data_IF_091820202109
#
_entry.id   IF_091820202109
#
_cell.length_a   1.000
_cell.length_b   1.000
_cell.length_c   1.000
_cell.angle_alpha   90.00
_cell.angle_beta   90.00
_cell.angle_gamma   90.00
#
_symmetry.space_group_name_H-M   'P 1'
#
loop_
_entity.id
_entity.type
_entity.pdbx_description
1 polymer ?
#
# COMPACT_ATOMS: atom_id res chain seq x y z
N UNK A 1 15.89 14.50 16.78
CA UNK A 1 15.11 13.51 17.01
C UNK A 1 15.59 12.30 17.18
N UNK A 2 15.51 11.06 18.20
CA UNK A 2 16.37 10.23 18.24
C UNK A 2 16.39 8.83 17.60
N UNK A 3 17.45 8.52 16.68
CA UNK A 3 17.29 7.53 15.44
C UNK A 3 17.38 6.19 16.35
N UNK A 4 16.33 5.77 16.17
CA UNK A 4 15.75 4.37 16.29
C UNK A 4 16.76 3.25 16.20
N UNK A 5 17.55 2.24 16.52
CA UNK A 5 18.33 1.29 15.93
C UNK A 5 16.99 0.60 14.89
N UNK A 6 17.42 0.37 13.63
CA UNK A 6 16.48 -0.70 12.81
C UNK A 6 16.34 -1.89 13.53
N UNK A 7 15.31 -2.35 13.82
CA UNK A 7 14.77 -3.72 13.98
C UNK A 7 15.29 -5.10 13.10
N UNK A 8 15.72 -6.00 13.29
CA UNK A 8 15.73 -6.82 12.86
C UNK A 8 15.02 -7.53 11.61
N UNK A 9 13.95 -7.30 11.48
CA UNK A 9 12.91 -7.85 10.79
C UNK A 9 13.08 -6.27 9.40
N UNK A 10 13.07 -5.08 9.85
CA UNK A 10 13.34 -4.02 9.38
C UNK A 10 15.03 -4.09 8.27
N UNK A 11 15.74 -4.56 8.46
CA UNK A 11 16.73 -5.27 7.94
C UNK A 11 16.53 -5.98 6.86
N UNK A 12 15.83 -6.81 6.93
CA UNK A 12 16.04 -8.15 6.45
C UNK A 12 14.96 -7.40 5.38
N UNK A 13 13.54 -6.94 5.39
CA UNK A 13 12.72 -6.37 4.33
C UNK A 13 13.55 -5.51 3.63
N UNK A 14 14.41 -4.71 4.03
CA UNK A 14 15.21 -3.51 3.28
C UNK A 14 15.74 -4.32 2.20
N UNK A 15 16.95 -5.73 2.49
CA UNK A 15 17.18 -6.62 1.98
C UNK A 15 16.70 -7.48 0.90
N UNK A 16 15.27 -8.06 1.34
CA UNK A 16 14.61 -8.73 0.35
C UNK A 16 14.04 -8.29 -0.96
N UNK A 17 13.52 -6.08 -0.10
CA UNK A 17 13.02 -5.60 -1.15
C UNK A 17 13.52 -4.92 -2.07
N UNK A 18 14.93 -4.95 -1.49
CA UNK A 18 16.15 -3.89 -2.24
C UNK A 18 15.67 -2.63 -2.21
N UNK A 19 15.15 -2.06 -0.96
CA UNK A 19 14.77 -0.80 -1.04
C UNK A 19 15.30 -0.04 0.03
N UNK A 20 15.68 0.85 0.22
CA UNK A 20 16.47 2.07 1.38
C UNK A 20 15.08 2.14 2.44
N UNK A 21 15.76 2.11 3.65
CA UNK A 21 15.34 1.89 4.96
C UNK A 21 14.16 3.51 4.97
N UNK A 22 14.75 4.69 4.36
CA UNK A 22 14.19 5.86 4.32
C UNK A 22 12.98 5.32 3.29
N UNK A 23 12.83 4.57 2.40
CA UNK A 23 11.61 4.49 1.63
C UNK A 23 10.14 3.63 2.47
N UNK A 24 10.69 2.83 3.02
CA UNK A 24 9.86 1.95 3.67
C UNK A 24 9.30 3.16 5.20
N UNK A 25 10.26 3.94 5.43
CA UNK A 25 9.40 4.89 6.30
C UNK A 25 8.92 5.97 5.65
N UNK A 26 8.99 6.06 4.03
CA UNK A 26 8.43 7.56 3.55
C UNK A 26 6.72 7.32 3.58
N UNK A 27 6.24 8.28 4.71
CA UNK A 27 4.65 8.19 5.15
C UNK A 27 4.03 9.29 4.27
N UNK A 28 4.68 10.08 3.75
CA UNK A 28 4.70 11.21 2.85
C UNK A 28 4.85 11.05 1.06
N UNK A 29 4.31 9.64 0.16
CA UNK A 29 4.71 10.08 -1.34
C UNK A 29 3.36 9.03 -1.75
N UNK A 30 2.54 7.86 -0.99
CA UNK A 30 1.22 7.64 -1.17
C UNK A 30 0.31 8.70 -1.27
N UNK A 31 0.23 9.41 -2.87
CA UNK A 31 -0.74 9.97 -3.16
C UNK A 31 -2.13 9.76 -2.76
N UNK A 32 -2.66 10.02 -1.51
CA UNK A 32 -4.09 9.41 -1.54
C UNK A 32 -5.05 9.39 -2.95
N UNK A 33 -5.63 7.86 -3.51
CA UNK A 33 -6.09 8.52 -4.42
C UNK A 33 -6.74 9.11 -4.11
N UNK A 34 -7.08 9.86 -5.72
CA UNK A 34 -7.97 10.94 -5.59
C UNK A 34 -9.59 10.45 -5.51
N UNK A 35 -10.60 11.29 -4.42
CA UNK A 35 -11.78 10.42 -4.20
C UNK A 35 -12.63 10.09 -5.51
N UNK A 36 -12.33 10.95 -6.77
CA UNK A 36 -12.68 9.72 -8.48
C UNK A 36 -12.08 8.44 -8.53
N UNK A 37 -10.99 8.17 -8.26
CA UNK A 37 -10.06 7.12 -8.57
C UNK A 37 -10.94 5.89 -7.11
N UNK A 38 -10.91 6.30 -5.85
CA UNK A 38 -11.90 5.90 -4.81
C UNK A 38 -13.12 5.27 -5.21
N UNK A 39 -13.97 6.27 -5.86
CA UNK A 39 -15.67 6.05 -6.27
C UNK A 39 -15.04 4.79 -8.08
N UNK A 40 -14.36 4.92 -8.67
CA UNK A 40 -13.99 4.22 -9.95
C UNK A 40 -14.01 2.43 -9.63
N UNK A 41 -12.74 2.43 -8.17
CA UNK A 41 -12.79 1.41 -7.90
C UNK A 41 -13.76 0.92 -6.84
N UNK A 42 -14.66 1.47 -6.32
CA UNK A 42 -15.68 1.05 -5.88
C UNK A 42 -17.06 0.68 -7.01
N UNK A 43 -16.92 0.94 -8.05
CA UNK A 43 -17.89 0.83 -9.24
C UNK A 43 -17.60 0.02 -9.41
N UNK A 44 -16.14 -0.49 -9.89
CA UNK A 44 -15.53 -1.29 -10.82
C UNK A 44 -15.66 -2.95 -9.66
N UNK A 45 -15.83 -2.91 -8.97
CA UNK A 45 -15.95 -3.75 -7.60
C UNK A 45 -17.50 -4.40 -7.71
N UNK A 46 -18.79 -3.44 -7.67
CA UNK A 46 -19.69 -3.47 -8.03
C UNK A 46 -20.09 -4.20 -9.31
N UNK A 47 -19.75 -3.81 -10.33
CA UNK A 47 -19.56 -4.39 -11.67
C UNK A 47 -18.93 -6.00 -11.72
N UNK A 48 -17.53 -6.35 -11.05
CA UNK A 48 -17.01 -7.81 -11.08
C UNK A 48 -18.37 -8.42 -10.18
N UNK A 49 -18.62 -8.17 -8.65
CA UNK A 49 -19.92 -8.92 -7.91
C UNK A 49 -21.10 -9.42 -8.84
N UNK A 50 -21.28 -8.33 -9.82
CA UNK A 50 -22.61 -8.39 -10.36
C UNK A 50 -22.79 -9.26 -11.73
N UNK A 51 -21.35 -9.16 -11.97
CA UNK A 51 -20.82 -10.40 -13.41
C UNK A 51 -20.59 -12.02 -13.09
N UNK A 52 -20.09 -11.84 -11.42
CA UNK A 52 -19.34 -13.32 -10.95
C UNK A 52 -20.10 -13.56 -9.30
N UNK A 53 -21.41 -13.73 -9.12
CA UNK A 53 -21.88 -13.43 -8.39
C UNK A 53 -21.38 -14.72 -7.22
N UNK A 54 -20.43 -15.13 -7.50
CA UNK A 54 -19.92 -16.10 -6.50
C UNK A 54 -18.91 -15.75 -5.74
N UNK A 55 -18.16 -14.26 -6.23
CA UNK A 55 -17.64 -13.30 -5.29
C UNK A 55 -18.09 -12.59 -4.02
N UNK A 56 -19.81 -12.62 -4.11
CA UNK A 56 -20.36 -12.33 -3.01
C UNK A 56 -20.65 -12.58 -1.76
#
# INVERSE_FOLDING_TARGET
MRGQAPDVSERHACQVFRVARSALHRSGATRAPSPKHAEDLVEHRQQLISQHPTYG
#
